data_IF_682174739976
#
_entry.id   IF_682174739976
#
_cell.length_a   1.000
_cell.length_b   1.000
_cell.length_c   1.000
_cell.angle_alpha   90.00
_cell.angle_beta   90.00
_cell.angle_gamma   90.00
#
_symmetry.space_group_name_H-M   'P 1'
#
loop_
_entity.id
_entity.type
_entity.pdbx_description
1 polymer ?
#
# COMPACT_ATOMS: atom_id res chain seq x y z
N UNK A 1 29.29 5.70 34.01
CA UNK A 1 28.18 4.57 32.81
C UNK A 1 27.76 5.05 32.07
N UNK A 2 28.48 4.98 30.56
CA UNK A 2 27.87 5.14 29.38
C UNK A 2 26.88 3.81 28.88
N UNK A 3 25.32 4.25 29.60
CA UNK A 3 24.62 3.57 28.35
C UNK A 3 24.57 3.62 26.97
N UNK A 4 25.72 3.14 26.56
CA UNK A 4 25.36 2.77 24.88
C UNK A 4 23.89 2.87 24.67
N UNK A 5 23.50 4.43 23.53
CA UNK A 5 22.25 4.62 22.81
C UNK A 5 22.27 3.38 21.89
N UNK A 6 21.17 2.03 22.33
CA UNK A 6 20.51 1.18 21.36
C UNK A 6 20.68 2.27 19.87
N UNK A 7 21.52 1.96 18.93
CA UNK A 7 21.11 2.83 17.98
C UNK A 7 20.10 1.60 17.06
N UNK A 8 18.52 2.13 17.56
CA UNK A 8 17.54 1.39 17.01
C UNK A 8 17.46 1.80 15.36
N UNK A 9 17.66 0.92 14.85
CA UNK A 9 17.31 0.97 12.93
C UNK A 9 16.23 1.77 13.05
N UNK A 10 15.94 2.76 12.02
CA UNK A 10 14.82 3.98 11.88
C UNK A 10 13.79 2.95 11.84
N UNK A 11 12.73 3.40 12.54
CA UNK A 11 11.34 2.73 12.20
C UNK A 11 10.83 3.29 10.74
N UNK A 12 10.20 2.50 9.71
CA UNK A 12 9.79 3.04 8.95
C UNK A 12 8.00 2.47 8.61
N UNK A 13 7.23 3.46 8.28
CA UNK A 13 5.78 3.16 8.24
C UNK A 13 5.47 3.09 7.29
N UNK A 14 4.90 1.90 6.35
CA UNK A 14 5.09 1.73 4.74
C UNK A 14 3.70 1.92 4.30
N UNK A 15 2.68 2.01 5.29
CA UNK A 15 1.14 2.20 5.28
C UNK A 15 0.46 3.35 6.48
N UNK A 16 0.40 4.55 5.89
CA UNK A 16 -0.03 5.83 6.61
C UNK A 16 -1.18 6.25 5.83
N UNK A 17 -2.60 6.38 5.94
CA UNK A 17 -3.25 7.14 5.72
C UNK A 17 -3.49 8.52 6.13
N UNK A 18 -2.93 8.99 7.71
CA UNK A 18 -2.87 9.99 8.33
C UNK A 18 -2.74 10.41 9.25
N UNK A 19 -2.45 11.30 10.33
CA UNK A 19 -2.12 11.79 11.61
C UNK A 19 -2.84 12.58 12.18
N UNK A 20 -3.22 12.90 13.07
CA UNK A 20 -4.71 13.70 13.83
C UNK A 20 -5.58 14.30 13.33
N UNK A 21 -5.55 15.21 12.60
CA UNK A 21 -6.46 15.96 11.71
C UNK A 21 -6.06 16.03 9.92
N UNK A 22 -4.88 15.51 9.89
CA UNK A 22 -4.26 15.99 8.50
C UNK A 22 -4.57 14.19 7.73
N UNK A 23 -4.94 14.41 6.92
CA UNK A 23 -5.54 12.88 5.76
C UNK A 23 -4.58 13.27 4.70
N UNK A 24 -4.30 12.17 3.81
CA UNK A 24 -3.51 11.76 2.93
C UNK A 24 -4.88 11.92 1.44
N UNK A 25 -6.32 12.01 1.60
CA UNK A 25 -7.19 12.46 0.96
C UNK A 25 -7.42 13.29 1.11
N UNK A 26 -6.14 14.23 0.46
CA UNK A 26 -6.23 15.51 0.32
C UNK A 26 -5.54 16.19 -1.16
N UNK A 27 -5.35 17.64 -1.42
CA UNK A 27 -4.76 17.83 -2.60
C UNK A 27 -3.94 18.82 -2.18
N UNK A 28 -3.51 19.33 -0.90
CA UNK A 28 -2.30 20.02 -0.02
C UNK A 28 -1.25 19.43 0.33
N UNK A 29 0.13 19.48 -0.26
CA UNK A 29 1.10 19.22 0.32
C UNK A 29 1.70 19.61 2.26
N UNK A 30 0.90 20.53 2.03
CA UNK A 30 0.76 20.84 3.58
C UNK A 30 0.64 19.75 4.75
N UNK A 31 -0.44 19.34 3.84
CA UNK A 31 -1.23 18.07 5.21
C UNK A 31 -0.41 17.11 4.81
N UNK A 32 0.51 16.58 4.11
CA UNK A 32 0.95 15.26 3.96
C UNK A 32 2.24 16.01 4.89
N UNK A 33 2.96 16.85 4.68
CA UNK A 33 4.20 17.47 5.67
C UNK A 33 4.13 17.30 7.56
N UNK A 34 2.44 17.88 7.41
CA UNK A 34 2.19 17.57 8.75
C UNK A 34 2.20 16.12 9.32
N UNK A 35 1.52 15.28 8.83
CA UNK A 35 1.26 14.24 8.40
C UNK A 35 3.38 13.37 9.24
N UNK A 36 4.08 13.63 8.21
CA UNK A 36 5.44 13.33 8.42
C UNK A 36 5.94 13.99 9.63
N UNK A 37 5.99 15.43 9.59
CA UNK A 37 6.14 15.68 11.45
C UNK A 37 5.44 15.00 12.38
N UNK A 38 4.40 14.85 13.03
CA UNK A 38 3.81 13.99 13.76
C UNK A 38 4.51 12.96 13.78
N UNK A 39 4.68 11.44 12.73
CA UNK A 39 5.28 10.73 13.09
C UNK A 39 6.93 10.73 13.42
N UNK A 40 7.66 11.38 12.64
CA UNK A 40 8.70 12.13 13.01
C UNK A 40 8.75 12.73 14.58
N UNK A 41 7.79 12.73 15.16
CA UNK A 41 7.86 13.29 16.95
C UNK A 41 7.38 11.88 17.68
N UNK A 42 7.36 10.74 16.89
CA UNK A 42 6.48 9.53 17.55
C UNK A 42 7.62 8.76 17.01
N UNK A 43 8.89 9.02 16.51
CA UNK A 43 9.68 8.24 16.62
C UNK A 43 9.85 7.10 14.84
N UNK A 44 9.08 7.96 14.09
CA UNK A 44 8.86 7.28 13.14
C UNK A 44 9.76 7.82 11.91
N UNK A 45 11.47 7.26 11.24
CA UNK A 45 12.17 7.97 10.92
C UNK A 45 11.77 8.12 9.49
N UNK A 46 10.68 7.35 8.80
CA UNK A 46 10.72 7.36 7.71
C UNK A 46 8.72 6.80 7.01
N UNK A 47 8.35 7.27 6.54
CA UNK A 47 6.92 6.78 5.84
C UNK A 47 7.02 6.67 4.68
N UNK A 48 5.40 5.74 4.35
CA UNK A 48 4.91 5.89 2.95
C UNK A 48 3.98 6.08 2.70
N UNK A 49 3.33 7.61 2.49
CA UNK A 49 2.50 8.06 2.57
C UNK A 49 1.19 7.04 1.91
N UNK A 50 -0.17 6.89 1.91
CA UNK A 50 -1.11 5.34 1.29
C UNK A 50 -2.21 6.66 1.23
N UNK A 51 -2.47 6.04 -0.62
CA UNK A 51 -3.75 6.97 -1.39
C UNK A 51 -4.62 5.47 -0.80
N UNK A 52 -5.85 6.24 -0.74
CA UNK A 52 -7.08 5.62 -0.86
C UNK A 52 -7.53 4.88 -1.89
N UNK A 53 -8.02 3.69 -1.86
CA UNK A 53 -9.07 3.85 -3.57
C UNK A 53 -10.12 4.87 -3.86
N UNK A 54 -10.31 4.94 -4.92
CA UNK A 54 -11.25 5.95 -5.33
C UNK A 54 -11.20 6.08 -6.96
N UNK A 55 -11.63 7.82 -7.22
CA UNK A 55 -11.96 7.48 -8.67
C UNK A 55 -10.29 8.17 -9.20
N UNK A 56 -9.67 7.41 -10.47
CA UNK A 56 -8.45 7.84 -10.88
C UNK A 56 -8.32 9.07 -10.41
N UNK A 57 -8.87 9.85 -11.08
CA UNK A 57 -8.41 11.69 -11.31
C UNK A 57 -8.02 11.87 -9.51
N UNK A 58 -9.55 11.23 -8.44
CA UNK A 58 -8.77 11.91 -7.28
C UNK A 58 -7.67 11.38 -6.70
N UNK A 59 -7.30 9.91 -7.06
CA UNK A 59 -6.17 9.49 -6.37
C UNK A 59 -5.19 10.38 -6.81
N UNK A 60 -5.18 10.48 -8.34
CA UNK A 60 -3.95 11.00 -8.73
C UNK A 60 -3.45 12.91 -8.57
N UNK A 61 -4.66 13.25 -7.99
CA UNK A 61 -4.81 14.65 -7.07
C UNK A 61 -3.80 14.31 -5.77
N UNK A 62 -4.47 13.22 -5.10
CA UNK A 62 -3.91 12.53 -3.37
C UNK A 62 -2.22 12.22 -3.89
N UNK A 63 -1.84 11.67 -4.99
CA UNK A 63 -0.76 11.36 -5.07
C UNK A 63 0.36 12.66 -5.56
N UNK A 64 -0.28 13.70 -6.24
CA UNK A 64 -0.05 14.90 -6.64
C UNK A 64 0.60 16.00 -5.73
N UNK A 65 -0.26 15.88 -4.50
CA UNK A 65 0.00 16.10 -3.20
C UNK A 65 1.17 15.55 -2.52
N UNK A 66 1.35 14.42 -2.56
CA UNK A 66 2.60 13.57 -2.03
C UNK A 66 3.60 13.62 -2.83
N UNK A 67 3.88 13.83 -4.33
CA UNK A 67 4.85 14.12 -4.63
C UNK A 67 5.47 15.45 -4.78
N UNK A 68 4.84 16.30 -4.02
CA UNK A 68 5.25 17.60 -3.32
C UNK A 68 5.72 17.78 -2.47
N UNK A 69 5.13 17.22 -1.48
CA UNK A 69 5.52 16.90 -0.06
C UNK A 69 6.99 16.34 -0.15
N UNK A 70 7.05 15.47 -0.90
CA UNK A 70 8.67 14.88 -1.31
C UNK A 70 9.76 15.92 -1.76
N UNK A 71 9.51 16.67 -2.56
CA UNK A 71 9.90 17.87 -2.88
C UNK A 71 10.55 18.69 -1.99
N UNK A 72 9.58 19.35 -1.46
CA UNK A 72 9.58 20.73 -0.21
C UNK A 72 9.88 19.73 1.32
N UNK A 73 10.08 18.58 1.60
CA UNK A 73 10.20 18.14 3.25
C UNK A 73 11.59 18.70 3.45
N UNK A 74 11.41 19.47 4.87
CA UNK A 74 12.91 19.99 5.51
C UNK A 74 12.91 19.43 6.79
N UNK A 75 11.55 18.10 7.47
CA UNK A 75 11.95 17.65 8.38
C UNK A 75 10.79 17.04 9.42
N UNK A 76 11.17 16.21 9.73
CA UNK A 76 10.00 14.98 10.28
C UNK A 76 10.65 13.55 9.68
N UNK A 77 9.22 12.70 9.51
CA UNK A 77 9.81 11.45 8.95
C UNK A 77 10.43 11.83 7.56
N UNK A 78 11.03 10.96 6.93
CA UNK A 78 11.50 10.59 5.28
C UNK A 78 10.40 10.64 4.90
N UNK A 79 9.64 11.15 3.83
CA UNK A 79 8.62 10.62 2.87
C UNK A 79 9.22 9.95 1.54
N UNK A 80 9.19 8.16 1.82
CA UNK A 80 10.05 7.89 0.72
C UNK A 80 9.15 7.99 -0.54
N UNK A 81 8.35 7.47 -0.64
CA UNK A 81 7.39 7.63 -1.96
C UNK A 81 5.83 7.18 -1.99
N UNK A 82 5.25 6.59 -2.69
CA UNK A 82 3.43 6.51 -2.65
C UNK A 82 3.33 4.92 -2.21
N UNK A 83 2.43 5.01 -1.56
CA UNK A 83 1.47 3.41 -1.22
C UNK A 83 0.43 3.57 -1.99
N UNK A 84 -0.05 3.45 -3.06
CA UNK A 84 -1.45 2.74 -3.49
C UNK A 84 -1.80 1.92 -2.90
N UNK A 85 -3.32 1.93 -1.86
CA UNK A 85 -3.89 1.00 -1.31
C UNK A 85 -4.98 0.49 -2.41
N UNK A 86 -4.73 0.11 -3.09
CA UNK A 86 -5.83 -0.38 -4.48
C UNK A 86 -5.47 1.34 -5.80
N UNK A 87 -6.74 0.69 -6.48
CA UNK A 87 -7.83 0.57 -6.46
C UNK A 87 -8.12 -0.58 -6.97
N UNK A 88 -7.66 -1.26 -7.69
CA UNK A 88 -7.56 -2.87 -7.48
C UNK A 88 -7.78 -4.30 -6.54
N UNK A 89 -9.40 -4.12 -5.89
CA UNK A 89 -9.45 -4.68 -4.62
C UNK A 89 -10.71 -4.96 -4.33
N UNK A 90 -10.89 -6.41 -4.06
CA UNK A 90 -12.21 -6.79 -4.02
C UNK A 90 -12.97 -6.51 -3.43
N UNK A 91 -14.65 -5.79 -3.50
CA UNK A 91 -15.34 -5.34 -3.08
C UNK A 91 -16.38 -5.95 -2.00
N UNK A 92 -16.07 -6.88 -1.44
CA UNK A 92 -17.24 -7.70 -0.75
C UNK A 92 -15.97 -7.91 0.78
N UNK A 93 -14.16 -7.51 0.18
CA UNK A 93 -13.55 -7.18 1.58
C UNK A 93 -13.05 -5.75 1.67
N UNK A 94 -13.85 -4.77 1.37
CA UNK A 94 -13.62 -3.78 1.62
C UNK A 94 -13.30 -3.09 2.93
N UNK A 95 -13.79 -3.15 3.92
CA UNK A 95 -13.29 -2.99 4.91
C UNK A 95 -14.02 -2.11 5.52
N UNK A 96 -13.29 -0.57 5.76
CA UNK A 96 -13.77 0.66 6.23
C UNK A 96 -13.21 1.71 4.79
N UNK A 97 -13.19 0.62 3.72
CA UNK A 97 -13.40 1.18 2.35
C UNK A 97 -14.49 1.25 1.40
N UNK A 98 -14.88 2.81 0.83
CA UNK A 98 -15.32 2.22 0.28
C UNK A 98 -15.63 1.24 -1.05
N UNK A 99 -16.01 0.35 -0.77
CA UNK A 99 -15.90 -0.55 -2.02
C UNK A 99 -16.45 -0.26 -3.31
N UNK A 100 -17.70 0.39 -3.29
CA UNK A 100 -18.08 1.02 -4.85
C UNK A 100 -16.95 1.97 -5.69
N UNK A 101 -16.17 2.13 -5.01
CA UNK A 101 -14.87 2.90 -5.48
C UNK A 101 -13.83 2.48 -6.43
N UNK A 102 -14.07 0.78 -6.00
CA UNK A 102 -13.32 0.16 -6.56
C UNK A 102 -12.95 -0.20 -7.74
N UNK A 103 -11.83 -0.49 -8.41
CA UNK A 103 -11.74 -0.63 -10.24
C UNK A 103 -11.61 -2.17 -10.26
N UNK A 104 -11.83 -2.55 -11.62
CA UNK A 104 -11.42 -3.99 -11.78
C UNK A 104 -10.14 -4.01 -12.15
N UNK A 105 -9.29 -4.92 -12.24
CA UNK A 105 -7.77 -4.75 -12.84
C UNK A 105 -8.12 -4.40 -14.53
N UNK A 106 -7.10 -3.98 -14.71
CA UNK A 106 -6.76 -3.63 -16.54
C UNK A 106 -5.44 -2.66 -16.76
N UNK A 107 -5.18 -3.19 -17.42
CA UNK A 107 -3.59 -2.31 -18.21
C UNK A 107 -3.52 -0.71 -18.27
N UNK A 108 -5.23 -0.69 -18.77
CA UNK A 108 -5.80 0.83 -18.76
C UNK A 108 -5.70 1.53 -17.77
N UNK A 109 -6.55 1.34 -17.13
CA UNK A 109 -6.96 1.71 -15.57
C UNK A 109 -5.58 2.00 -14.74
N UNK A 110 -4.70 1.38 -14.67
CA UNK A 110 -3.56 0.89 -13.74
C UNK A 110 -3.03 2.51 -14.95
N UNK A 111 -2.53 2.32 -16.17
CA UNK A 111 -1.71 3.48 -16.68
C UNK A 111 -2.10 4.86 -16.59
N UNK A 112 -3.85 5.08 -17.00
CA UNK A 112 -4.37 6.36 -16.49
C UNK A 112 -3.83 6.62 -14.91
N UNK A 113 -3.93 5.76 -13.79
CA UNK A 113 -3.28 6.18 -12.43
C UNK A 113 -2.13 6.56 -12.32
N UNK A 114 -1.18 5.79 -12.69
CA UNK A 114 0.05 5.82 -12.65
C UNK A 114 0.91 6.61 -12.91
N UNK A 115 0.65 7.05 -14.72
CA UNK A 115 1.73 7.59 -15.40
C UNK A 115 1.44 9.16 -15.51
N UNK A 116 3.18 9.06 -15.72
CA UNK A 116 3.73 10.75 -14.50
C UNK A 116 4.40 10.42 -13.00
N UNK A 117 3.52 9.00 -12.85
CA UNK A 117 4.38 9.06 -11.29
C UNK A 117 5.33 7.93 -10.54
N UNK A 118 5.62 6.88 -11.85
CA UNK A 118 5.94 5.64 -11.61
C UNK A 118 7.27 5.77 -10.61
N UNK A 119 8.17 7.35 -10.54
CA UNK A 119 9.02 7.39 -9.95
C UNK A 119 9.12 7.21 -8.46
N UNK A 120 7.88 8.04 -8.09
CA UNK A 120 7.23 8.27 -6.81
C UNK A 120 6.87 6.95 -6.18
N UNK A 121 6.28 6.00 -7.26
CA UNK A 121 5.33 5.17 -6.65
C UNK A 121 6.14 3.61 -6.16
N UNK A 122 6.05 3.51 -4.48
CA UNK A 122 6.61 2.34 -3.87
C UNK A 122 6.17 0.95 -4.16
N UNK A 123 4.71 1.01 -3.61
CA UNK A 123 3.43 0.12 -3.29
C UNK A 123 2.58 0.32 -3.86
N UNK A 124 2.23 -0.95 -4.32
CA UNK A 124 0.28 -1.13 -4.75
C UNK A 124 -0.23 -2.29 -3.98
N UNK A 125 -1.36 -2.04 -3.20
CA UNK A 125 -2.05 -3.28 -3.21
C UNK A 125 -3.56 -4.03 -3.96
N UNK A 126 -3.04 -4.97 -4.26
CA UNK A 126 -4.51 -5.35 -5.17
C UNK A 126 -4.63 -6.94 -4.74
N UNK A 127 -5.78 -7.15 -5.15
CA UNK A 127 -6.59 -8.23 -4.56
C UNK A 127 -6.29 -9.63 -5.58
N UNK A 128 -5.64 -10.52 -5.58
CA UNK A 128 -4.99 -11.85 -6.59
C UNK A 128 -6.00 -12.41 -7.44
N UNK A 129 -7.15 -12.26 -6.73
CA UNK A 129 -8.00 -13.48 -6.89
C UNK A 129 -9.20 -12.52 -8.36
N UNK A 130 -9.03 -11.83 -8.33
CA UNK A 130 -9.67 -10.58 -9.16
C UNK A 130 -9.43 -11.08 -10.88
N UNK A 131 -9.98 -11.13 -11.92
CA UNK A 131 -9.78 -11.18 -13.14
C UNK A 131 -8.90 -10.34 -13.91
N UNK A 132 -7.83 -10.47 -14.11
CA UNK A 132 -6.50 -9.88 -14.36
C UNK A 132 -5.85 -9.00 -13.84
N UNK A 133 -5.78 -9.34 -12.49
CA UNK A 133 -4.90 -8.69 -11.29
C UNK A 133 -3.62 -9.52 -11.38
N UNK A 134 -3.58 -11.22 -11.85
CA UNK A 134 -2.23 -11.41 -12.00
C UNK A 134 -1.49 -10.75 -13.43
N UNK A 135 -1.96 -10.20 -14.25
CA UNK A 135 -1.46 -10.01 -15.10
C UNK A 135 -0.99 -8.44 -15.15
N UNK A 136 -1.91 -7.60 -14.07
CA UNK A 136 -1.51 -6.52 -13.46
C UNK A 136 0.13 -6.13 -12.58
N UNK A 137 -0.34 -7.08 -11.99
CA UNK A 137 0.77 -7.29 -10.67
C UNK A 137 1.70 -7.72 -11.36
N UNK A 138 2.13 -8.82 -12.00
CA UNK A 138 3.66 -8.95 -13.10
C UNK A 138 3.92 -7.40 -14.19
N UNK A 139 2.90 -6.48 -14.57
CA UNK A 139 3.08 -5.57 -14.81
C UNK A 139 3.57 -4.35 -13.98
N UNK A 140 3.25 -4.08 -12.55
CA UNK A 140 3.41 -3.85 -11.64
C UNK A 140 4.87 -3.72 -11.60
N UNK A 141 5.12 -5.02 -11.05
CA UNK A 141 6.63 -5.53 -10.90
C UNK A 141 7.39 -5.20 -11.89
N UNK A 142 7.70 -5.21 -13.49
CA UNK A 142 8.18 -5.24 -14.50
C UNK A 142 8.48 -3.32 -14.39
N UNK A 143 7.40 -2.49 -13.55
CA UNK A 143 7.45 -1.01 -13.93
C UNK A 143 8.49 -0.67 -12.08
N UNK A 144 8.75 -1.91 -11.50
CA UNK A 144 9.98 -1.86 -10.37
C UNK A 144 8.95 -1.38 -8.97
N UNK A 145 7.58 -1.41 -9.01
CA UNK A 145 6.63 -1.34 -7.87
C UNK A 145 6.36 -2.89 -6.73
N UNK A 146 6.86 -2.66 -5.54
CA UNK A 146 6.71 -3.72 -4.74
C UNK A 146 5.29 -3.95 -5.11
N UNK A 147 4.57 -4.95 -4.60
CA UNK A 147 3.18 -4.94 -5.11
C UNK A 147 2.64 -6.09 -3.62
N UNK A 148 1.69 -5.63 -2.74
CA UNK A 148 1.06 -6.36 -1.81
C UNK A 148 -0.60 -7.16 -1.85
N UNK A 149 -0.38 -8.11 -1.82
CA UNK A 149 -2.09 -8.63 -1.81
C UNK A 149 -2.59 -8.25 -0.33
N UNK A 150 -3.85 -7.79 -0.27
CA UNK A 150 -4.63 -7.34 0.40
C UNK A 150 -6.05 -7.39 0.00
N UNK A 151 -7.05 -6.94 1.05
CA UNK A 151 -8.40 -6.33 0.42
C UNK A 151 -9.07 -7.35 -0.26
N UNK A 152 -8.90 -9.18 -0.35
CA UNK A 152 -8.99 -10.16 -1.32
C UNK A 152 -9.15 -11.02 -0.52
N UNK A 153 -10.82 -11.75 -1.33
CA UNK A 153 -11.22 -12.64 -0.42
C UNK A 153 -10.10 -14.21 -1.24
N UNK A 154 -8.97 -13.88 -1.89
CA UNK A 154 -8.66 -14.74 -2.12
C UNK A 154 -8.28 -16.10 -1.49
N UNK A 155 -8.17 -17.62 -2.27
CA UNK A 155 -8.04 -18.70 -2.00
C UNK A 155 -6.38 -19.59 -1.63
N UNK A 156 -6.04 -19.65 -0.93
CA UNK A 156 -4.31 -20.32 -0.67
C UNK A 156 -4.02 -20.29 -1.87
N UNK A 157 -4.45 -21.04 -3.08
CA UNK A 157 -4.17 -21.49 -4.31
C UNK A 157 -3.93 -20.03 -5.18
N UNK A 158 -5.00 -19.49 -4.83
CA UNK A 158 -5.41 -18.07 -5.39
C UNK A 158 -3.97 -16.97 -5.01
N UNK A 159 -3.94 -16.96 -3.59
CA UNK A 159 -2.90 -16.51 -2.95
C UNK A 159 -1.13 -16.76 -3.56
N UNK A 160 -0.95 -17.82 -3.91
CA UNK A 160 0.20 -18.86 -4.04
C UNK A 160 0.48 -18.09 -5.64
N UNK A 161 -0.92 -18.25 -6.88
CA UNK A 161 -0.77 -17.71 -8.21
C UNK A 161 -0.20 -16.16 -8.28
N UNK A 162 -1.07 -15.21 -6.89
CA UNK A 162 -0.52 -13.78 -6.94
C UNK A 162 1.14 -13.77 -6.59
N UNK A 163 1.63 -14.59 -5.52
CA UNK A 163 3.26 -14.61 -5.48
C UNK A 163 4.12 -14.70 -6.72
N UNK A 164 3.10 -16.58 -7.40
CA UNK A 164 3.93 -16.50 -8.79
C UNK A 164 3.84 -15.54 -9.26
N UNK A 165 2.87 -14.32 -10.01
CA UNK A 165 2.78 -13.95 -10.85
C UNK A 165 3.46 -12.43 -10.14
N UNK A 166 4.57 -12.53 -8.87
CA UNK A 166 5.43 -11.51 -8.33
C UNK A 166 5.25 -10.68 -7.15
N UNK A 167 3.89 -11.00 -6.89
CA UNK A 167 3.48 -10.19 -5.44
C UNK A 167 4.74 -10.53 -4.42
N UNK A 168 5.05 -9.60 -3.68
CA UNK A 168 6.29 -9.25 -2.60
C UNK A 168 5.45 -9.10 -1.17
N UNK A 169 4.81 -8.89 -0.92
CA UNK A 169 3.59 -9.06 0.65
C UNK A 169 2.29 -8.98 0.86
N UNK A 170 2.07 -8.73 1.57
CA UNK A 170 0.11 -8.85 2.11
C UNK A 170 0.81 -7.60 3.19
N UNK A 171 -0.75 -7.33 2.92
CA UNK A 171 -1.14 -5.88 3.53
C UNK A 171 -2.06 -6.57 4.61
N UNK A 172 -2.00 -5.46 5.77
CA UNK A 172 -2.08 -5.46 7.14
C UNK A 172 -3.04 -6.88 7.68
N UNK A 173 -1.96 -8.01 7.49
CA UNK A 173 -2.43 -9.63 7.76
C UNK A 173 -3.94 -9.73 8.43
N UNK A 174 -4.72 -10.68 8.19
CA UNK A 174 -6.11 -10.69 8.85
C UNK A 174 -7.21 -9.97 8.66
N UNK A 175 -6.87 -8.48 8.08
CA UNK A 175 -7.49 -7.43 8.05
C UNK A 175 -8.07 -7.08 6.80
N UNK A 176 -9.19 -7.71 6.18
CA UNK A 176 -10.57 -7.33 5.16
C UNK A 176 -9.79 -8.45 4.59
N UNK A 177 -9.84 -9.57 5.00
CA UNK A 177 -9.31 -10.94 3.98
C UNK A 177 -10.42 -11.83 4.00
N UNK A 178 -10.24 -12.75 3.40
CA UNK A 178 -11.07 -13.89 3.47
C UNK A 178 -10.90 -14.65 5.15
N UNK A 179 -11.83 -15.23 5.69
CA UNK A 179 -11.87 -16.31 7.00
C UNK A 179 -10.83 -17.54 6.88
N UNK A 180 -9.70 -17.13 7.88
CA UNK A 180 -8.62 -18.09 8.17
C UNK A 180 -9.40 -19.78 8.95
N UNK A 181 -9.46 -20.45 7.73
CA UNK A 181 -9.90 -22.03 7.94
C UNK A 181 -8.84 -23.30 7.95
N UNK A 182 -8.90 -24.20 8.89
CA UNK A 182 -7.69 -24.94 8.63
C UNK A 182 -7.49 -26.00 7.51
N UNK A 183 -8.36 -25.99 6.66
CA UNK A 183 -8.70 -26.64 5.20
C UNK A 183 -8.08 -25.83 4.09
N UNK A 184 -8.90 -24.74 4.25
CA UNK A 184 -9.01 -23.50 3.42
C UNK A 184 -8.15 -22.08 3.94
N UNK A 185 -6.45 -21.93 4.35
CA UNK A 185 -6.23 -20.66 5.22
C UNK A 185 -6.49 -19.31 4.51
N UNK A 186 -6.65 -19.90 3.25
CA UNK A 186 -6.80 -18.30 2.16
C UNK A 186 -5.51 -17.47 2.09
N UNK A 187 -5.68 -16.14 1.82
CA UNK A 187 -4.64 -15.48 1.63
C UNK A 187 -3.76 -15.27 3.27
N UNK A 188 -4.56 -14.84 4.68
CA UNK A 188 -4.34 -14.68 5.71
C UNK A 188 -3.20 -15.82 6.14
N UNK A 189 -3.63 -17.26 5.75
CA UNK A 189 -2.70 -18.46 5.86
C UNK A 189 -1.63 -18.71 5.73
N UNK A 190 -1.48 -18.25 3.94
CA UNK A 190 -0.52 -18.10 2.76
C UNK A 190 0.62 -17.25 3.39
N UNK A 191 -0.20 -16.16 4.23
CA UNK A 191 0.99 -15.13 4.75
C UNK A 191 2.03 -15.55 5.84
N UNK A 192 1.30 -16.38 6.69
CA UNK A 192 1.92 -16.87 7.74
C UNK A 192 2.70 -18.43 7.28
N UNK A 193 2.70 -19.03 6.20
CA UNK A 193 3.29 -19.66 5.71
C UNK A 193 4.26 -19.62 4.94
N UNK A 194 4.87 -18.50 4.23
CA UNK A 194 5.59 -18.25 3.43
C UNK A 194 6.77 -16.87 3.74
N UNK A 195 8.08 -17.97 4.32
CA UNK A 195 8.91 -16.89 5.19
C UNK A 195 9.21 -15.84 4.13
N UNK A 196 9.25 -15.86 2.11
CA UNK A 196 9.84 -15.04 1.48
C UNK A 196 9.00 -13.66 1.43
N UNK A 197 7.80 -14.00 1.96
CA UNK A 197 6.74 -12.67 1.50
C UNK A 197 6.81 -10.94 3.03
N UNK A 198 7.24 -10.18 2.37
CA UNK A 198 6.41 -9.39 3.70
C UNK A 198 5.50 -9.48 4.04
N UNK A 199 5.10 -9.22 5.71
CA UNK A 199 3.78 -9.30 6.41
C UNK A 199 3.64 -8.21 6.96
N UNK A 200 2.93 -7.16 6.55
CA UNK A 200 2.83 -5.82 7.40
C UNK A 200 1.38 -6.79 8.73
#
# INVERSE_FOLDING_TARGET
>A
MAYAARTISQLIDIHVHGARTHDTATRRQDDILRIAEIHGQRGTGAIVPTVYPGAIESMRENMAAIRKAMSSHRGGAAILGIHLEGPFLNAERAGCLDGKSFQEPSPKRLSSLIDGFEDAIRIITIAPELPGALKLIETCRKKGFLVQMGHSDATFEQAEEGKQAGATGITHLFNAMRGFHHREPGLAGFGLMDDDLYVE
#
